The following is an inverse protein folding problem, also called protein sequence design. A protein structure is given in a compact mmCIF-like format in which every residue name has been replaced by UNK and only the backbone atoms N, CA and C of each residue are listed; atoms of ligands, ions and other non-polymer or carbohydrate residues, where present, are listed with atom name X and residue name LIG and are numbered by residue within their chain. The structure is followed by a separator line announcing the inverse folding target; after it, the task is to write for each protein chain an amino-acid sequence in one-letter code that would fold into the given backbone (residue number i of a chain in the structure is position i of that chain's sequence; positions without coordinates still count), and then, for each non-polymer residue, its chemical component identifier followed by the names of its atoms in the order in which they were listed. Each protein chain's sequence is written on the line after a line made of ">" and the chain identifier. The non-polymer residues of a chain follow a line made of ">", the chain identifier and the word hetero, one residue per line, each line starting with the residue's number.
data_IF_379624308583
#
_entry.id   IF_379624308583
#
_cell.length_a   1.000
_cell.length_b   1.000
_cell.length_c   1.000
_cell.angle_alpha   90.00
_cell.angle_beta   90.00
_cell.angle_gamma   90.00
#
_symmetry.space_group_name_H-M   'P 1'
#
loop_
_entity.id
_entity.type
_entity.pdbx_description
1 polymer ?
#
# COMPACT_ATOMS: atom_id res chain seq x y z
N UNK A 1 12.25 0.41 -5.24
CA UNK A 1 11.12 -0.89 -5.03
C UNK A 1 10.01 -0.58 -6.22
N UNK A 2 9.83 0.61 -6.76
CA UNK A 2 9.09 1.03 -7.69
C UNK A 2 10.12 0.03 -9.12
N UNK A 3 10.96 0.66 -9.25
CA UNK A 3 11.78 -0.26 -10.18
C UNK A 3 12.02 -2.15 -10.52
N UNK A 4 11.89 -2.35 -9.15
CA UNK A 4 12.24 -3.57 -8.49
C UNK A 4 10.91 -4.37 -9.61
N UNK A 5 9.51 -3.48 -9.08
CA UNK A 5 8.31 -3.85 -9.71
C UNK A 5 8.16 -4.07 -11.51
N UNK A 6 9.21 -3.20 -11.89
CA UNK A 6 8.90 -2.85 -13.45
C UNK A 6 9.82 -3.66 -13.72
N UNK A 7 10.90 -3.62 -13.19
CA UNK A 7 11.77 -4.98 -14.10
C UNK A 7 11.79 -6.40 -14.08
N UNK A 8 10.72 -6.87 -12.91
CA UNK A 8 10.32 -8.20 -12.99
C UNK A 8 8.67 -8.20 -14.01
N UNK A 9 8.11 -7.35 -14.15
CA UNK A 9 6.76 -7.29 -14.95
C UNK A 9 7.49 -7.54 -16.45
N UNK A 10 8.42 -6.70 -16.54
CA UNK A 10 9.21 -6.70 -18.10
C UNK A 10 9.77 -7.93 -18.31
N UNK A 11 10.38 -8.54 -17.71
CA UNK A 11 11.19 -9.92 -17.44
C UNK A 11 10.29 -11.20 -17.95
N UNK A 12 9.17 -11.25 -17.38
CA UNK A 12 7.90 -12.17 -17.60
C UNK A 12 7.23 -12.10 -18.85
N UNK A 13 7.60 -11.15 -19.54
CA UNK A 13 6.60 -10.74 -21.08
C UNK A 13 5.67 -10.55 -20.37
N UNK A 14 5.20 -10.02 -18.82
CA UNK A 14 3.92 -9.31 -19.15
C UNK A 14 3.30 -8.68 -19.50
N UNK A 15 3.11 -8.74 -20.82
CA UNK A 15 2.51 -7.49 -21.56
C UNK A 15 0.74 -7.86 -20.78
N UNK A 16 0.95 -7.25 -19.96
CA UNK A 16 -0.65 -6.94 -18.75
C UNK A 16 -1.21 -5.94 -20.25
N UNK A 17 -1.93 -6.13 -20.97
CA UNK A 17 -2.84 -5.38 -21.47
C UNK A 17 -3.67 -4.16 -20.07
N UNK A 18 -3.10 -2.69 -20.22
CA UNK A 18 -3.35 -2.09 -19.22
C UNK A 18 -4.34 -2.34 -18.87
N UNK A 19 -4.39 -3.08 -17.52
CA UNK A 19 -5.71 -3.04 -16.41
C UNK A 19 -6.47 -1.91 -16.00
N UNK A 20 -7.95 -1.50 -16.82
CA UNK A 20 -8.52 -0.32 -16.04
C UNK A 20 -7.89 0.20 -14.81
N UNK A 21 -7.49 1.03 -14.84
CA UNK A 21 -7.38 2.01 -13.38
C UNK A 21 -8.12 1.29 -12.23
N UNK A 22 -9.13 1.59 -12.79
CA UNK A 22 -10.56 1.48 -11.65
C UNK A 22 -10.09 -0.46 -11.48
N UNK A 23 -10.26 -1.26 -12.04
CA UNK A 23 -10.55 -2.80 -12.36
C UNK A 23 -9.18 -2.99 -11.16
N UNK A 24 -8.17 -1.98 -11.34
CA UNK A 24 -6.73 -2.26 -10.14
C UNK A 24 -6.76 -1.69 -8.81
N UNK A 25 -7.91 -0.65 -8.70
CA UNK A 25 -8.16 -0.10 -7.50
C UNK A 25 -8.85 -1.44 -6.52
N UNK A 26 -10.12 -1.99 -7.41
CA UNK A 26 -10.94 -2.87 -6.83
C UNK A 26 -10.00 -3.74 -6.41
N UNK A 27 -9.10 -4.39 -6.74
CA UNK A 27 -8.22 -5.72 -7.05
C UNK A 27 -7.52 -5.30 -5.53
N UNK A 28 -6.67 -4.27 -5.38
CA UNK A 28 -6.05 -3.61 -4.27
C UNK A 28 -6.82 -4.06 -2.83
N UNK A 29 -7.96 -3.67 -3.26
CA UNK A 29 -9.36 -3.36 -2.02
C UNK A 29 -8.96 -4.72 -1.95
N UNK A 30 -9.32 -6.07 -3.13
CA UNK A 30 -9.76 -7.84 -2.60
C UNK A 30 -8.59 -7.50 -1.20
N UNK A 31 -7.38 -7.27 -1.88
CA UNK A 31 -6.08 -7.71 -1.81
C UNK A 31 -6.00 -7.23 0.02
N UNK A 32 -6.92 -6.10 -0.13
CA UNK A 32 -6.60 -6.03 1.08
C UNK A 32 -7.31 -6.78 2.43
N UNK A 33 -9.19 -6.85 1.56
CA UNK A 33 -9.61 -7.90 2.34
C UNK A 33 -8.96 -8.83 2.66
N UNK A 34 -8.06 -9.72 2.19
CA UNK A 34 -6.97 -10.59 2.64
C UNK A 34 -6.15 -10.70 3.52
N UNK A 35 -6.04 -9.74 3.59
CA UNK A 35 -4.82 -9.50 4.73
C UNK A 35 -5.77 -9.12 6.16
N UNK A 36 -6.82 -8.28 6.02
CA UNK A 36 -7.98 -8.79 7.26
C UNK A 36 -8.24 -9.71 7.45
N UNK A 37 -8.24 -10.93 6.30
CA UNK A 37 -8.77 -12.37 6.90
C UNK A 37 -7.65 -12.93 7.59
N UNK A 38 -6.08 -12.65 6.99
CA UNK A 38 -5.06 -13.29 7.97
C UNK A 38 -4.69 -12.86 9.28
N UNK A 39 -5.24 -11.34 9.47
CA UNK A 39 -5.56 -10.97 10.98
C UNK A 39 -5.93 -12.07 11.74
N UNK A 40 -7.87 -11.98 11.31
CA UNK A 40 -8.71 -12.51 11.50
C UNK A 40 -8.34 -14.09 12.06
N UNK A 41 -7.36 -14.43 11.30
CA UNK A 41 -6.93 -16.09 11.53
C UNK A 41 -5.84 -16.24 12.81
N UNK A 42 -5.04 -15.23 12.91
CA UNK A 42 -4.05 -15.48 13.62
C UNK A 42 -4.65 -14.77 15.05
N UNK A 43 -5.23 -13.65 15.16
CA UNK A 43 -5.78 -13.64 16.39
C UNK A 43 -7.29 -14.41 16.80
N UNK A 44 -7.65 -15.53 16.09
CA UNK A 44 -9.19 -16.20 16.32
C UNK A 44 -9.89 -15.42 16.52
N UNK A 45 -10.31 -14.64 15.21
CA UNK A 45 -11.22 -12.92 15.56
C UNK A 45 -11.06 -12.26 16.55
N UNK A 46 -9.87 -11.78 16.83
CA UNK A 46 -9.61 -10.90 17.71
C UNK A 46 -9.83 -11.74 19.30
N UNK A 47 -9.93 -12.79 19.69
CA UNK A 47 -9.66 -13.73 21.03
C UNK A 47 -8.49 -13.65 21.18
N UNK A 48 -7.30 -13.60 20.64
CA UNK A 48 -5.94 -13.96 21.23
C UNK A 48 -5.22 -12.54 20.50
N UNK A 49 -4.17 -12.63 20.87
CA UNK A 49 -3.06 -11.70 20.93
C UNK A 49 -2.69 -11.61 18.98
N UNK A 50 -2.37 -10.52 18.24
CA UNK A 50 -1.83 -10.77 17.28
C UNK A 50 -0.47 -11.21 17.14
N UNK A 51 0.11 -12.14 16.04
CA UNK A 51 1.19 -12.59 15.95
C UNK A 51 1.13 -12.89 14.73
N UNK A 52 2.22 -11.95 14.05
CA UNK A 52 3.13 -11.57 12.37
C UNK A 52 3.17 -13.06 12.21
N UNK A 53 2.37 -13.41 11.00
CA UNK A 53 2.83 -14.67 10.72
C UNK A 53 3.69 -14.57 9.02
N UNK A 54 4.15 -15.21 8.63
CA UNK A 54 4.35 -15.74 6.75
C UNK A 54 3.13 -15.10 5.90
N UNK A 55 2.26 -15.69 6.08
CA UNK A 55 1.05 -15.61 5.36
C UNK A 55 0.91 -14.14 4.87
N UNK A 56 0.79 -13.45 6.90
CA UNK A 56 0.29 -11.91 6.16
C UNK A 56 1.26 -11.22 5.75
N UNK A 57 2.69 -11.28 5.86
CA UNK A 57 3.94 -10.78 5.20
C UNK A 57 3.25 -10.68 3.67
N UNK A 58 3.14 -11.72 3.21
CA UNK A 58 3.14 -12.33 1.99
C UNK A 58 2.08 -11.49 1.15
N UNK A 59 0.60 -11.65 2.25
CA UNK A 59 -0.40 -10.63 1.54
C UNK A 59 -0.16 -9.22 1.51
N UNK A 60 0.73 -8.92 2.54
CA UNK A 60 1.05 -7.30 2.51
C UNK A 60 1.73 -6.86 1.07
N UNK A 61 2.97 -7.99 0.99
CA UNK A 61 4.37 -7.77 -0.21
C UNK A 61 3.40 -7.70 -1.39
N UNK A 62 1.67 -8.43 -1.73
CA UNK A 62 0.75 -8.35 -2.59
C UNK A 62 0.08 -6.94 -3.05
N UNK A 63 -0.46 -6.39 -1.63
CA UNK A 63 -0.81 -5.24 -1.77
C UNK A 63 0.53 -4.07 -2.22
N UNK A 64 1.54 -4.26 -1.75
CA UNK A 64 2.35 -3.67 -2.44
C UNK A 64 2.85 -3.59 -3.67
N UNK A 65 2.73 -4.88 -3.86
CA UNK A 65 3.39 -5.12 -5.59
C UNK A 65 2.36 -4.48 -6.53
N UNK A 66 1.01 -4.22 -6.18
CA UNK A 66 -0.31 -4.18 -6.98
C UNK A 66 -0.09 -2.56 -7.06
N UNK A 67 0.24 -1.48 -5.75
CA UNK A 67 0.14 -0.02 -5.60
C UNK A 67 1.04 0.02 -6.32
N UNK A 68 2.53 -0.65 -6.26
CA UNK A 68 3.93 -0.26 -7.14
C UNK A 68 3.76 -0.28 -8.56
N UNK A 69 2.82 -1.39 -8.92
CA UNK A 69 2.40 -1.60 -10.47
C UNK A 69 1.08 -0.17 -10.78
N UNK A 70 0.38 -0.38 -9.86
CA UNK A 70 -0.31 1.05 -10.75
C UNK A 70 0.14 2.19 -10.85
N UNK A 71 1.27 2.25 -10.02
CA UNK A 71 1.96 3.99 -9.97
C UNK A 71 2.86 3.97 -11.48
N UNK A 72 3.62 2.67 -11.61
CA UNK A 72 4.18 2.56 -12.99
C UNK A 72 3.18 2.70 -14.13
N UNK A 73 1.87 2.36 -14.21
CA UNK A 73 0.93 2.32 -15.13
C UNK A 73 0.52 3.57 -15.41
N UNK A 74 0.66 4.37 -14.22
CA UNK A 74 0.12 5.69 -14.48
C UNK A 74 1.10 6.77 -14.11
N UNK A 75 2.77 6.31 -14.30
CA UNK A 75 3.65 7.34 -14.63
C UNK A 75 3.77 8.31 -13.02
N UNK A 76 3.06 7.44 -11.69
CA UNK A 76 3.79 8.41 -10.76
C UNK A 76 4.92 7.96 -10.37
N UNK A 77 5.26 8.66 -9.46
CA UNK A 77 6.84 8.36 -8.71
C UNK A 77 6.05 8.39 -7.61
N UNK A 78 6.10 7.40 -6.85
CA UNK A 78 5.92 6.67 -5.39
C UNK A 78 6.97 7.51 -4.35
N UNK A 79 7.72 7.20 -4.87
CA UNK A 79 8.74 8.03 -3.62
C UNK A 79 8.29 9.80 -3.24
N UNK A 80 7.99 10.12 -4.53
CA UNK A 80 7.60 11.65 -4.33
C UNK A 80 5.87 11.74 -3.75
N UNK A 81 5.25 10.61 -4.00
CA UNK A 81 4.12 10.60 -3.28
C UNK A 81 4.01 10.66 -2.01
N UNK A 82 4.81 10.17 -1.39
CA UNK A 82 5.43 9.72 -0.26
C UNK A 82 5.27 10.88 0.48
N UNK A 83 7.04 10.94 -0.06
CA UNK A 83 7.46 12.98 0.57
C UNK A 83 6.68 14.08 0.54
N UNK A 84 5.60 14.03 -0.64
CA UNK A 84 4.26 14.86 -0.47
C UNK A 84 3.55 14.85 0.75
N UNK A 85 3.07 13.75 1.13
CA UNK A 85 1.95 12.99 1.79
C UNK A 85 2.95 13.45 3.66
N UNK A 86 4.20 13.13 3.93
CA UNK A 86 4.95 12.83 4.65
C UNK A 86 5.10 15.00 4.80
N UNK A 87 5.14 15.44 3.88
CA UNK A 87 5.18 17.18 4.16
C UNK A 87 4.22 17.57 4.41
N UNK A 88 2.90 17.16 4.38
CA UNK A 88 1.49 17.75 4.46
C UNK A 88 1.31 17.37 5.91
N UNK A 89 1.54 16.16 6.35
CA UNK A 89 1.35 15.74 7.92
C UNK A 89 2.16 16.48 8.90
N UNK A 90 3.61 16.29 8.03
CA UNK A 90 4.69 18.09 9.10
C UNK A 90 3.71 19.08 9.25
N UNK A 91 2.88 19.75 8.46
CA UNK A 91 2.67 21.06 8.47
C UNK A 91 1.55 20.99 8.96
N UNK A 92 0.96 20.02 9.04
CA UNK A 92 -0.57 19.73 9.64
C UNK A 92 -0.19 19.71 11.68
N UNK A 93 1.21 18.99 11.96
CA UNK A 93 1.38 19.34 12.92
C UNK A 93 1.75 20.06 13.83
N UNK A 94 2.44 20.83 12.58
CA UNK A 94 3.31 22.13 12.89
C UNK A 94 2.00 23.06 13.30
N UNK A 95 1.00 23.39 12.51
CA UNK A 95 -0.36 24.23 12.72
C UNK A 95 -0.88 23.89 13.78
N UNK A 96 -1.16 22.61 14.51
CA UNK A 96 -1.81 22.31 15.48
C UNK A 96 -0.83 22.43 16.46
N UNK A 97 0.24 22.40 16.32
CA UNK A 97 1.25 23.01 17.89
C UNK A 97 0.75 24.39 17.92
N UNK A 98 0.67 25.39 16.96
CA UNK A 98 0.75 26.53 16.98
C UNK A 98 -0.52 27.32 17.62
N UNK A 99 -1.87 26.35 17.08
CA UNK A 99 -2.81 26.90 17.36
C UNK A 99 -2.94 26.32 18.84
N UNK A 100 -2.91 24.81 19.33
CA UNK A 100 -2.40 24.37 20.94
C UNK A 100 -1.72 25.54 21.38
N UNK A 101 -0.22 26.07 21.15
CA UNK A 101 0.30 26.92 21.60
C UNK A 101 -0.55 28.26 22.36
N UNK A 102 -1.44 28.61 21.36
CA UNK A 102 -1.88 30.03 21.28
C UNK A 102 -3.40 29.67 21.94
N UNK A 103 -3.75 28.75 22.40
CA UNK A 103 -4.79 28.75 23.84
C UNK A 103 -4.28 28.70 25.04
#
# INVERSE_FOLDING_TARGET
>A
MQNKVKTFNNSRNIQLKPMPVYTRLLDIQSEMGELAKEYLKSTKYGTKNFDLTKDFELEFGDILYSLLSLANELNINAEQCLDLVIKKYQDRLNNKKDMGSSN
#
